data_IF_366453793949
#
_entry.id   IF_366453793949
#
_cell.length_a   1.000
_cell.length_b   1.000
_cell.length_c   1.000
_cell.angle_alpha   90.00
_cell.angle_beta   90.00
_cell.angle_gamma   90.00
#
_symmetry.space_group_name_H-M   'P 1'
#
loop_
_entity.id
_entity.type
_entity.pdbx_description
1 polymer ?
#
# COMPACT_ATOMS: atom_id res chain seq x y z
N UNK A 1 -15.04 -12.10 5.89
CA UNK A 1 -15.27 -10.72 5.56
C UNK A 1 -14.68 -9.59 4.61
N UNK A 2 -14.79 -9.79 3.28
CA UNK A 2 -13.41 -8.54 3.08
C UNK A 2 -14.19 -6.96 3.15
N UNK A 3 -13.21 -6.43 3.91
CA UNK A 3 -13.74 -5.49 4.38
C UNK A 3 -13.91 -4.11 3.11
N UNK A 4 -12.98 -4.27 2.33
CA UNK A 4 -13.14 -3.54 1.28
C UNK A 4 -14.35 -3.09 0.06
N UNK A 5 -15.17 -4.63 0.48
CA UNK A 5 -16.49 -4.35 -0.27
C UNK A 5 -17.38 -4.30 0.53
N UNK A 6 -17.72 -4.13 2.01
CA UNK A 6 -18.73 -3.53 3.14
C UNK A 6 -19.69 -2.42 2.41
N UNK A 7 -21.26 -2.52 2.22
CA UNK A 7 -21.98 -1.55 2.04
C UNK A 7 -21.53 -0.17 2.33
N UNK A 8 -20.96 -0.19 3.62
CA UNK A 8 -20.29 1.22 3.50
C UNK A 8 -19.10 1.79 2.98
N UNK A 9 -18.52 1.41 2.56
CA UNK A 9 -16.74 1.31 1.62
C UNK A 9 -17.65 1.33 -0.19
N UNK A 10 -18.40 0.33 -0.58
CA UNK A 10 -18.88 0.38 -1.33
C UNK A 10 -19.77 1.78 -2.12
N UNK A 11 -20.95 2.02 -0.85
CA UNK A 11 -21.00 3.67 -1.33
C UNK A 11 -20.57 4.82 -1.39
N UNK A 12 -19.31 4.82 -0.45
CA UNK A 12 -18.18 5.83 -0.21
C UNK A 12 -17.76 6.13 -1.77
N UNK A 13 -16.91 4.74 -2.02
CA UNK A 13 -16.37 4.43 -3.53
C UNK A 13 -16.92 4.73 -4.46
N UNK A 14 -18.32 3.90 -5.01
CA UNK A 14 -19.36 4.71 -5.93
C UNK A 14 -19.55 6.22 -6.09
N UNK A 15 -19.72 6.74 -4.48
CA UNK A 15 -20.23 8.48 -4.57
C UNK A 15 -18.82 9.16 -5.51
N UNK A 16 -17.46 8.69 -4.98
CA UNK A 16 -15.80 9.36 -5.14
C UNK A 16 -15.69 9.10 -7.01
N UNK A 17 -16.18 7.73 -7.33
CA UNK A 17 -16.36 7.73 -8.50
C UNK A 17 -16.96 8.35 -9.27
N UNK A 18 -18.51 8.61 -9.20
CA UNK A 18 -19.73 9.39 -9.54
C UNK A 18 -19.24 10.74 -10.07
N UNK A 19 -18.56 11.26 -8.47
CA UNK A 19 -17.79 12.61 -8.42
C UNK A 19 -16.55 12.72 -9.21
N UNK A 20 -16.11 11.74 -10.15
CA UNK A 20 -15.40 11.93 -10.79
C UNK A 20 -13.54 12.28 -10.30
N UNK A 21 -13.58 11.55 -8.81
CA UNK A 21 -12.69 11.97 -7.54
C UNK A 21 -11.66 10.50 -7.85
N UNK A 22 -12.10 9.78 -8.30
CA UNK A 22 -11.37 8.34 -8.72
C UNK A 22 -11.82 7.67 -9.67
N UNK A 23 -11.18 6.70 -9.99
CA UNK A 23 -11.67 5.52 -10.71
C UNK A 23 -11.30 3.91 -10.11
N UNK A 24 -12.30 3.28 -9.83
CA UNK A 24 -11.95 2.13 -8.88
C UNK A 24 -11.67 0.94 -10.12
N UNK A 25 -10.43 0.32 -10.06
CA UNK A 25 -10.10 -0.73 -10.71
C UNK A 25 -10.38 -2.14 -10.43
N UNK A 26 -10.60 -2.68 -11.64
CA UNK A 26 -11.36 -4.09 -11.25
C UNK A 26 -9.78 -5.43 -11.07
N UNK A 27 -9.70 -5.77 -9.47
CA UNK A 27 -9.00 -6.47 -9.17
C UNK A 27 -9.26 -8.05 -9.41
N UNK A 28 -8.23 -8.55 -9.91
CA UNK A 28 -8.46 -10.54 -9.64
C UNK A 28 -8.31 -11.30 -8.11
N UNK A 29 -8.79 -12.04 -7.69
CA UNK A 29 -8.46 -12.82 -6.68
C UNK A 29 -7.19 -13.17 -6.42
N UNK A 30 -7.07 -13.11 -5.25
CA UNK A 30 -5.05 -13.99 -5.42
C UNK A 30 -4.12 -13.40 -6.43
N UNK A 31 -4.03 -12.07 -6.94
CA UNK A 31 -3.25 -11.65 -7.78
C UNK A 31 -2.42 -10.50 -6.65
N UNK A 32 -1.33 -10.82 -6.41
CA UNK A 32 -0.69 -9.83 -5.59
C UNK A 32 0.56 -9.47 -6.73
N UNK A 33 1.08 -10.24 -7.66
CA UNK A 33 1.74 -10.13 -8.45
C UNK A 33 1.74 -9.15 -9.01
N UNK A 34 0.00 -8.83 -9.61
CA UNK A 34 -0.04 -7.87 -9.91
C UNK A 34 -0.25 -6.10 -9.19
N UNK A 35 -0.50 -6.63 -7.99
CA UNK A 35 0.08 -5.01 -7.44
C UNK A 35 1.61 -4.41 -7.15
N UNK A 36 1.52 -3.19 -7.75
CA UNK A 36 2.98 -2.73 -7.47
C UNK A 36 3.45 -2.30 -6.19
N UNK A 37 2.16 -2.18 -5.16
CA UNK A 37 2.81 -1.88 -3.68
C UNK A 37 3.68 -3.13 -3.00
N UNK A 38 3.44 -4.32 -3.78
CA UNK A 38 4.17 -5.45 -3.07
C UNK A 38 5.32 -5.44 -3.17
N UNK A 39 5.80 -5.44 -4.21
CA UNK A 39 7.23 -4.69 -4.47
C UNK A 39 8.22 -3.91 -4.05
N UNK A 40 7.28 -3.03 -3.37
CA UNK A 40 7.91 -1.49 -2.38
C UNK A 40 7.78 -2.36 -1.26
N UNK A 41 6.74 -3.07 -0.96
CA UNK A 41 6.76 -3.40 0.50
C UNK A 41 8.01 -4.41 0.94
N UNK A 42 8.31 -5.52 -0.44
CA UNK A 42 9.43 -6.30 0.12
C UNK A 42 10.64 -5.60 0.03
N UNK A 43 11.03 -3.95 -0.45
CA UNK A 43 12.11 -3.05 -0.44
C UNK A 43 12.10 -2.94 0.91
N UNK A 44 10.97 -2.47 1.27
CA UNK A 44 10.84 -1.73 2.66
C UNK A 44 11.01 -2.54 3.85
N UNK A 45 10.78 -3.92 3.88
CA UNK A 45 11.09 -5.21 4.60
C UNK A 45 12.59 -5.45 4.67
N UNK A 46 13.07 -5.52 3.40
CA UNK A 46 14.28 -5.52 3.52
C UNK A 46 14.98 -4.39 3.80
N UNK A 47 14.96 -3.22 4.20
CA UNK A 47 15.53 -2.29 4.58
C UNK A 47 15.11 -2.11 5.91
N UNK A 48 14.52 -2.38 6.36
CA UNK A 48 13.81 -2.56 8.25
C UNK A 48 14.58 -3.91 8.76
N UNK A 49 15.04 -4.68 7.77
CA UNK A 49 15.84 -6.03 8.17
C UNK A 49 17.14 -5.53 9.07
N UNK A 50 18.03 -4.88 7.49
CA UNK A 50 19.08 -4.24 7.50
C UNK A 50 19.54 -3.68 9.15
N UNK A 51 18.31 -2.68 9.65
CA UNK A 51 17.98 -2.16 10.52
C UNK A 51 18.24 -2.58 12.28
N UNK A 52 17.67 -4.18 11.57
CA UNK A 52 17.19 -5.54 12.86
C UNK A 52 16.80 -3.95 14.49
N UNK A 53 15.62 -3.71 13.75
CA UNK A 53 14.17 -3.40 14.68
C UNK A 53 14.26 -4.19 16.37
N UNK A 54 14.28 -4.12 17.58
CA UNK A 54 14.10 -4.59 18.69
C UNK A 54 12.62 -4.05 19.44
N UNK A 55 12.54 -2.89 18.59
CA UNK A 55 10.98 -2.64 19.61
C UNK A 55 9.90 -2.01 18.33
N UNK A 56 8.98 -1.79 18.19
CA UNK A 56 7.71 -1.03 18.42
C UNK A 56 8.27 0.03 17.74
N UNK A 57 9.42 0.43 18.69
CA UNK A 57 9.27 1.84 18.39
C UNK A 57 10.69 2.24 17.63
N UNK A 58 11.46 1.17 17.48
CA UNK A 58 12.27 0.94 16.34
C UNK A 58 11.47 0.72 14.81
N UNK A 59 10.50 0.52 14.69
CA UNK A 59 10.01 0.16 13.50
C UNK A 59 9.44 1.56 12.77
N UNK A 60 9.11 2.57 13.73
CA UNK A 60 8.28 3.82 13.38
C UNK A 60 9.86 4.28 12.00
N UNK A 61 11.35 3.55 12.30
CA UNK A 61 11.88 4.04 10.92
C UNK A 61 11.61 3.04 9.91
N UNK A 62 10.54 2.78 9.85
CA UNK A 62 10.14 2.64 8.05
C UNK A 62 10.15 3.73 7.51
N UNK A 63 9.06 4.66 8.26
CA UNK A 63 8.93 5.97 7.54
C UNK A 63 10.12 6.60 6.93
N UNK A 64 11.41 6.57 7.59
CA UNK A 64 12.98 6.53 6.91
C UNK A 64 12.98 5.99 5.58
N UNK A 65 13.13 4.24 5.62
CA UNK A 65 12.99 3.71 4.94
C UNK A 65 12.29 4.15 3.47
N UNK A 66 10.94 4.49 3.83
CA UNK A 66 10.19 4.50 2.89
C UNK A 66 10.35 6.51 1.81
N UNK A 67 11.06 7.04 2.64
CA UNK A 67 11.87 8.54 2.03
C UNK A 67 12.82 7.99 1.66
N UNK A 68 13.56 7.33 1.91
CA UNK A 68 14.89 6.93 1.32
C UNK A 68 14.62 5.95 -0.13
N UNK A 69 13.44 5.47 -0.36
CA UNK A 69 13.54 4.92 -1.73
C UNK A 69 13.15 5.60 -3.05
N UNK A 70 14.76 5.74 -4.00
CA UNK A 70 14.80 6.88 -4.76
C UNK A 70 13.25 6.58 -5.76
N UNK A 71 12.55 7.98 -6.02
CA UNK A 71 11.82 7.74 -7.14
C UNK A 71 12.37 7.37 -8.62
N UNK A 72 12.21 7.40 -10.02
CA UNK A 72 12.14 7.26 -11.22
C UNK A 72 12.47 8.67 -11.46
N UNK A 73 14.32 8.88 -11.44
CA UNK A 73 14.41 9.93 -12.20
C UNK A 73 13.79 10.21 -13.63
N UNK A 74 12.95 10.75 -14.13
CA UNK A 74 12.23 10.78 -15.47
C UNK A 74 13.49 11.46 -16.53
#
# INVERSE_FOLDING_TARGET
MTQHTTRRCKGYLTKKENDGVLHQITWPPQSPDLNPIEMISDELDRRMKEKQPKSAQHMWKLQDCWKSIPGEEG
#
